data_IF_036550245565
#
_entry.id   IF_036550245565
#
_cell.length_a   1.000
_cell.length_b   1.000
_cell.length_c   1.000
_cell.angle_alpha   90.00
_cell.angle_beta   90.00
_cell.angle_gamma   90.00
#
_symmetry.space_group_name_H-M   'P 1'
#
loop_
_entity.id
_entity.type
_entity.pdbx_description
1 polymer ?
#
# COMPACT_ATOMS: atom_id res chain seq x y z
N UNK A 1 42.39 31.65 66.50
CA UNK A 1 41.65 33.31 67.53
C UNK A 1 40.13 32.66 66.85
N UNK A 2 38.93 32.25 66.97
CA UNK A 2 38.58 32.95 68.18
C UNK A 2 37.57 33.94 68.64
N UNK A 3 36.33 33.07 68.66
CA UNK A 3 35.36 33.50 69.69
C UNK A 3 33.76 33.30 68.99
N UNK A 4 32.98 32.08 69.04
CA UNK A 4 31.76 32.29 70.22
C UNK A 4 30.72 33.32 70.18
N UNK A 5 29.82 32.69 70.55
CA UNK A 5 28.38 32.55 70.99
C UNK A 5 27.71 33.94 70.64
N UNK A 6 25.97 33.34 70.85
CA UNK A 6 24.97 34.30 71.49
C UNK A 6 23.79 34.19 71.02
N UNK A 7 23.33 32.50 72.14
CA UNK A 7 21.86 32.28 71.91
C UNK A 7 21.07 33.41 72.38
N UNK A 8 19.89 33.50 71.72
CA UNK A 8 18.19 33.94 72.29
C UNK A 8 17.45 33.46 71.82
N UNK A 9 16.51 32.55 72.73
CA UNK A 9 15.16 32.49 72.25
C UNK A 9 14.14 33.30 72.36
N UNK A 10 13.01 33.32 71.26
CA UNK A 10 11.85 33.81 71.65
C UNK A 10 10.84 32.68 71.31
N UNK A 11 10.08 32.39 71.89
CA UNK A 11 8.50 31.83 71.54
C UNK A 11 7.47 32.50 70.71
N UNK A 12 7.07 32.30 69.73
CA UNK A 12 5.44 32.81 69.48
C UNK A 12 5.00 31.90 68.79
N UNK A 13 4.13 31.16 69.05
CA UNK A 13 3.11 30.40 68.85
C UNK A 13 1.95 30.76 67.45
N UNK A 14 2.30 30.40 66.09
CA UNK A 14 1.48 30.37 65.12
C UNK A 14 0.48 29.00 65.09
N UNK A 15 -0.90 29.72 64.35
CA UNK A 15 -1.51 28.36 64.24
C UNK A 15 -1.69 27.70 62.93
N UNK A 16 -1.61 26.58 62.97
CA UNK A 16 -1.61 24.83 62.02
C UNK A 16 -2.36 25.26 60.98
N UNK A 17 -2.43 25.86 59.86
CA UNK A 17 -3.51 25.92 58.67
C UNK A 17 -2.35 25.11 58.14
N UNK A 18 -3.92 23.94 58.21
CA UNK A 18 -3.68 22.48 57.11
C UNK A 18 -3.80 22.84 55.89
N UNK A 19 -2.69 23.28 54.96
CA UNK A 19 -3.11 23.43 53.65
C UNK A 19 -3.19 21.93 53.20
N UNK A 20 -3.75 20.61 52.77
CA UNK A 20 -3.97 20.21 51.70
C UNK A 20 -4.05 20.27 50.51
N UNK A 21 -2.93 20.40 49.99
CA UNK A 21 -2.71 20.22 48.73
C UNK A 21 -2.38 18.44 48.35
N UNK A 22 -3.53 18.32 48.01
CA UNK A 22 -3.60 16.87 47.71
C UNK A 22 -2.17 16.96 45.60
N UNK A 23 -1.33 16.70 46.13
CA UNK A 23 -0.74 16.11 44.63
C UNK A 23 -0.90 15.13 44.33
N UNK A 24 -1.79 14.87 43.22
CA UNK A 24 -1.56 13.73 42.08
C UNK A 24 -0.55 13.33 41.99
N UNK A 25 0.04 12.37 42.53
CA UNK A 25 1.28 11.41 42.20
C UNK A 25 0.56 10.69 40.83
N UNK A 26 0.16 11.13 39.89
CA UNK A 26 0.66 10.09 39.02
C UNK A 26 1.46 9.07 39.20
N UNK A 27 0.78 7.68 39.15
CA UNK A 27 1.62 6.49 38.94
C UNK A 27 2.44 6.43 37.91
N UNK A 28 3.36 6.88 37.69
CA UNK A 28 4.37 6.40 36.68
C UNK A 28 4.31 4.69 36.87
N UNK A 29 3.62 4.01 36.04
CA UNK A 29 3.83 2.96 35.97
C UNK A 29 4.27 2.66 34.48
N UNK A 30 5.21 1.35 34.73
CA UNK A 30 6.17 1.24 33.73
C UNK A 30 5.43 0.84 32.54
N UNK A 31 5.41 1.13 31.21
CA UNK A 31 5.06 1.59 29.92
C UNK A 31 5.32 -0.39 29.84
N UNK A 32 3.91 -0.89 29.17
CA UNK A 32 3.82 -2.06 28.26
C UNK A 32 4.63 -1.60 26.77
N UNK A 33 5.96 -2.26 26.43
CA UNK A 33 6.50 -1.74 25.25
C UNK A 33 5.98 -2.87 24.43
N UNK A 34 5.81 -2.48 23.01
CA UNK A 34 5.48 -2.52 21.98
C UNK A 34 6.33 -2.57 20.80
N UNK A 35 7.47 -3.72 20.11
CA UNK A 35 7.95 -3.63 19.09
C UNK A 35 6.89 -3.46 17.61
N UNK A 36 7.26 -2.61 17.03
CA UNK A 36 6.49 -2.70 15.70
C UNK A 36 7.49 -2.37 14.68
N UNK A 37 7.58 -3.50 13.82
CA UNK A 37 8.41 -3.21 12.04
C UNK A 37 7.78 -2.90 10.80
N UNK A 38 8.12 -1.76 10.19
CA UNK A 38 7.49 -1.26 9.37
C UNK A 38 8.87 -0.91 8.04
N UNK A 39 8.05 -1.43 6.82
CA UNK A 39 8.79 -0.58 6.06
C UNK A 39 8.65 0.74 5.46
N UNK A 40 9.58 1.56 4.46
CA UNK A 40 8.81 3.07 4.40
C UNK A 40 10.05 3.41 3.65
N UNK A 41 9.68 5.13 3.38
CA UNK A 41 10.33 6.46 3.11
C UNK A 41 10.49 7.11 4.27
N UNK A 42 11.48 7.95 4.39
CA UNK A 42 12.20 8.55 5.63
C UNK A 42 10.31 9.43 6.20
N UNK A 43 10.30 9.91 5.45
CA UNK A 43 8.59 10.97 5.01
C UNK A 43 7.31 9.86 5.81
N UNK A 44 7.16 8.77 5.30
CA UNK A 44 6.54 7.25 6.05
C UNK A 44 6.81 7.15 7.38
N UNK A 45 7.95 7.07 7.59
CA UNK A 45 8.18 7.14 9.37
C UNK A 45 7.91 7.98 9.69
N UNK A 46 7.70 9.16 9.46
CA UNK A 46 7.46 10.53 10.44
C UNK A 46 5.89 10.21 10.62
N UNK A 47 4.78 9.85 9.25
CA UNK A 47 3.93 10.12 9.45
C UNK A 47 3.24 8.51 10.24
N UNK A 48 4.08 7.76 10.40
CA UNK A 48 3.92 6.08 11.08
C UNK A 48 4.01 6.97 12.61
N UNK A 49 5.11 7.84 13.02
CA UNK A 49 5.34 8.11 14.49
C UNK A 49 4.48 8.92 14.94
N UNK A 50 3.52 10.06 14.37
CA UNK A 50 2.56 10.73 14.63
C UNK A 50 1.34 9.88 14.51
N UNK A 51 1.18 8.81 13.89
CA UNK A 51 0.01 7.59 14.13
C UNK A 51 0.36 7.08 15.37
N UNK A 52 1.61 6.40 15.73
CA UNK A 52 1.16 6.14 17.00
C UNK A 52 1.38 6.56 18.01
N UNK A 53 1.44 8.45 17.88
CA UNK A 53 1.55 9.08 19.06
C UNK A 53 0.10 9.43 19.43
N UNK A 54 -0.16 9.32 18.13
CA UNK A 54 -2.51 9.30 18.46
C UNK A 54 -2.60 8.47 18.84
N UNK A 55 -2.28 7.49 18.90
CA UNK A 55 -2.78 5.54 19.59
C UNK A 55 -2.16 6.32 20.95
N UNK A 56 -0.71 5.91 21.44
CA UNK A 56 -0.29 6.62 22.69
C UNK A 56 -1.07 7.33 23.32
N UNK A 57 -1.76 8.46 23.09
CA UNK A 57 -2.65 9.52 23.79
C UNK A 57 -4.13 8.78 24.42
N UNK A 58 -4.33 7.71 23.67
CA UNK A 58 -5.39 6.78 23.99
C UNK A 58 -5.46 5.62 24.88
N UNK A 59 -4.05 5.02 24.67
CA UNK A 59 -3.50 4.13 25.52
C UNK A 59 -2.05 4.28 26.11
N UNK A 60 -1.87 5.36 27.37
CA UNK A 60 -1.01 5.73 27.98
C UNK A 60 -0.27 4.72 28.50
N UNK A 61 -0.86 3.71 29.36
CA UNK A 61 -0.30 2.58 29.16
C UNK A 61 0.84 1.74 28.41
N UNK A 62 1.04 1.90 26.87
CA UNK A 62 1.31 1.41 26.33
C UNK A 62 2.46 2.20 25.36
N UNK A 63 3.62 1.79 25.14
CA UNK A 63 4.92 2.37 24.26
C UNK A 63 5.04 1.92 22.79
N UNK A 64 4.91 1.94 22.47
CA UNK A 64 5.33 1.81 20.33
C UNK A 64 6.49 1.61 20.36
N UNK A 65 7.40 1.20 20.09
CA UNK A 65 8.56 1.78 19.49
C UNK A 65 8.87 0.50 17.95
N UNK A 66 8.81 2.11 17.09
CA UNK A 66 9.11 1.59 15.51
C UNK A 66 10.41 1.69 15.00
N UNK A 67 10.73 0.26 14.77
CA UNK A 67 11.91 -0.52 13.83
C UNK A 67 11.28 0.03 11.89
N UNK A 68 11.98 1.00 11.85
CA UNK A 68 11.41 1.68 10.61
C UNK A 68 12.51 1.40 9.44
N UNK A 69 12.21 0.74 8.53
CA UNK A 69 13.46 0.31 7.40
C UNK A 69 13.27 0.49 5.92
N UNK A 70 13.93 0.78 5.10
CA UNK A 70 13.82 1.19 3.55
C UNK A 70 12.99 -0.69 3.09
N UNK A 71 11.68 -0.84 2.19
CA UNK A 71 11.91 -1.47 1.68
C UNK A 71 13.04 -3.32 1.77
N UNK A 72 14.11 -3.29 0.98
CA UNK A 72 14.86 -4.25 1.22
C UNK A 72 15.11 -4.86 2.31
N UNK A 73 15.75 -4.00 2.85
CA UNK A 73 16.70 -4.15 4.59
C UNK A 73 15.37 -4.43 5.20
N UNK A 74 14.24 -4.15 4.94
CA UNK A 74 13.11 -4.34 5.86
C UNK A 74 12.83 -6.49 5.88
N UNK A 75 13.09 -6.22 4.44
CA UNK A 75 12.49 -8.13 3.94
C UNK A 75 13.89 -9.23 4.36
N UNK A 76 14.25 -8.56 4.23
CA UNK A 76 16.16 -9.04 4.57
C UNK A 76 16.05 -9.89 6.27
N UNK A 77 15.59 -8.06 7.10
CA UNK A 77 15.44 -8.21 8.73
C UNK A 77 14.36 -9.50 8.94
N UNK A 78 13.17 -9.17 8.01
CA UNK A 78 11.96 -9.93 8.83
C UNK A 78 12.15 -11.97 8.60
N UNK A 79 13.19 -11.93 6.96
CA UNK A 79 13.52 -13.18 6.79
C UNK A 79 14.08 -13.87 7.41
N UNK A 80 15.88 -13.17 8.57
CA UNK A 80 16.44 -13.51 9.43
C UNK A 80 15.77 -13.79 10.12
N UNK A 81 14.84 -12.40 11.17
CA UNK A 81 14.54 -13.20 12.66
C UNK A 81 12.86 -14.16 12.39
N UNK A 82 12.40 -13.70 11.87
CA UNK A 82 11.35 -15.62 11.24
C UNK A 82 12.17 -16.75 11.68
N UNK A 83 13.21 -17.02 10.67
CA UNK A 83 14.04 -18.08 10.58
C UNK A 83 14.40 -18.28 11.98
N UNK A 84 14.85 -16.91 12.68
CA UNK A 84 15.62 -17.40 14.41
C UNK A 84 14.32 -17.31 15.38
N UNK A 85 13.55 -17.33 15.44
CA UNK A 85 12.65 -16.80 16.38
C UNK A 85 12.22 -15.24 17.12
N UNK A 86 13.08 -14.30 16.64
CA UNK A 86 13.22 -13.33 16.96
C UNK A 86 11.92 -11.55 16.31
N UNK A 87 11.27 -11.72 15.86
CA UNK A 87 10.60 -11.49 15.16
C UNK A 87 10.05 -10.27 16.24
N UNK A 88 10.45 -9.20 15.44
CA UNK A 88 9.21 -7.89 16.44
C UNK A 88 7.83 -8.57 16.93
N UNK A 89 6.97 -7.62 17.88
CA UNK A 89 5.75 -8.20 18.51
C UNK A 89 4.41 -7.48 17.18
N UNK A 90 5.00 -6.73 16.51
CA UNK A 90 4.09 -6.80 15.40
C UNK A 90 4.77 -6.46 14.31
N UNK A 91 4.96 -7.43 12.77
CA UNK A 91 5.34 -6.82 12.05
C UNK A 91 4.32 -6.75 10.90
N UNK A 92 4.58 -5.47 9.74
CA UNK A 92 4.03 -5.61 9.04
C UNK A 92 3.76 -5.86 7.58
N UNK A 93 2.57 -6.32 7.02
CA UNK A 93 2.80 -7.44 5.54
C UNK A 93 2.35 -6.37 4.46
N UNK A 94 3.16 -7.06 3.06
CA UNK A 94 1.74 -6.78 2.35
C UNK A 94 1.69 -8.18 0.97
N UNK A 95 0.58 -7.82 0.52
CA UNK A 95 0.39 -9.22 -0.12
C UNK A 95 1.05 -9.09 -1.32
N UNK A 96 1.95 -7.78 -2.17
CA UNK A 96 2.46 -8.49 -2.92
C UNK A 96 3.53 -9.43 -2.85
N UNK A 97 4.28 -9.75 -1.58
CA UNK A 97 5.54 -10.46 -0.92
C UNK A 97 4.39 -11.83 -0.69
N UNK A 98 3.06 -12.14 -0.91
CA UNK A 98 2.49 -13.61 -1.06
C UNK A 98 2.37 -13.98 0.16
N UNK A 99 1.78 -15.31 0.88
CA UNK A 99 1.36 -15.94 1.46
C UNK A 99 2.32 -16.75 2.27
N UNK A 100 3.67 -16.56 1.97
CA UNK A 100 4.50 -17.19 2.47
C UNK A 100 4.97 -17.01 4.01
N UNK A 101 4.33 -15.37 4.49
CA UNK A 101 3.98 -15.26 6.02
C UNK A 101 3.13 -15.80 6.62
N UNK A 102 2.07 -16.41 6.27
CA UNK A 102 1.47 -16.77 6.99
C UNK A 102 1.47 -18.15 7.14
N UNK A 103 2.23 -18.01 8.43
CA UNK A 103 2.97 -19.46 8.57
C UNK A 103 2.10 -19.82 10.09
N UNK A 104 1.14 -20.45 10.34
CA UNK A 104 1.11 -21.08 11.86
C UNK A 104 1.81 -21.06 12.57
N UNK A 105 2.21 -20.43 13.75
CA UNK A 105 2.95 -20.99 15.14
C UNK A 105 4.36 -19.85 14.76
N UNK A 106 4.23 -19.08 13.59
CA UNK A 106 5.04 -18.22 13.22
C UNK A 106 3.98 -16.60 13.88
N UNK A 107 3.20 -16.81 13.17
CA UNK A 107 2.19 -15.67 13.81
C UNK A 107 0.82 -16.14 14.18
N UNK A 108 0.41 -15.43 15.16
CA UNK A 108 -0.61 -15.40 16.20
C UNK A 108 -2.07 -15.32 15.34
N UNK A 109 -3.12 -16.56 15.57
CA UNK A 109 -4.65 -16.34 14.77
C UNK A 109 -5.40 -15.42 15.33
N UNK A 110 -5.60 -13.85 14.58
CA UNK A 110 -6.09 -13.11 15.46
C UNK A 110 -7.92 -13.36 15.44
N UNK A 111 -8.25 -14.61 15.12
CA UNK A 111 -9.96 -14.46 14.42
C UNK A 111 -10.56 -14.95 15.61
N UNK A 112 -9.90 -15.60 17.18
CA UNK A 112 -10.29 -15.04 18.47
C UNK A 112 -10.27 -13.52 19.37
N UNK A 113 -9.89 -13.22 18.73
CA UNK A 113 -9.76 -11.54 19.38
C UNK A 113 -10.28 -10.41 18.42
N UNK A 114 -10.91 -11.24 17.29
CA UNK A 114 -11.72 -10.34 16.51
C UNK A 114 -13.26 -10.79 17.04
N UNK A 115 -13.33 -12.07 17.02
CA UNK A 115 -14.80 -12.13 17.33
C UNK A 115 -14.72 -11.85 19.22
N UNK A 116 -14.42 -12.38 20.24
CA UNK A 116 -14.28 -11.48 21.90
C UNK A 116 -14.72 -10.34 21.76
N UNK A 117 -13.75 -8.90 20.54
CA UNK A 117 -13.65 -7.64 20.87
C UNK A 117 -14.79 -7.06 19.90
N UNK A 118 -15.30 -7.69 19.03
CA UNK A 118 -16.57 -7.51 18.22
C UNK A 118 -16.18 -6.93 16.96
N UNK A 119 -14.86 -6.94 16.60
CA UNK A 119 -14.59 -6.33 15.59
C UNK A 119 -15.26 -6.14 14.31
N UNK A 120 -15.65 -4.95 13.64
CA UNK A 120 -16.98 -4.61 12.45
C UNK A 120 -16.40 -5.08 11.32
N UNK A 121 -15.17 -6.12 11.07
CA UNK A 121 -14.29 -6.36 9.59
C UNK A 121 -15.69 -6.21 8.53
N UNK A 122 -16.51 -6.38 8.74
CA UNK A 122 -17.64 -6.45 7.69
C UNK A 122 -17.77 -4.72 6.86
N UNK A 123 -17.60 -3.98 7.48
CA UNK A 123 -17.26 -2.62 7.40
C UNK A 123 -16.28 -2.13 6.58
N UNK A 124 -15.02 -2.88 6.84
CA UNK A 124 -13.97 -2.41 5.46
C UNK A 124 -14.43 -2.66 4.12
N UNK A 125 -13.46 -2.28 3.19
CA UNK A 125 -13.52 -2.40 2.05
C UNK A 125 -14.08 -3.85 1.57
N UNK A 126 -14.38 -4.29 0.30
CA UNK A 126 -14.67 -5.37 0.09
C UNK A 126 -13.10 -6.00 -0.58
N UNK A 127 -13.10 -7.11 -0.01
CA UNK A 127 -12.29 -7.87 -0.36
C UNK A 127 -10.88 -7.79 0.91
N UNK A 128 -10.77 -7.07 1.30
CA UNK A 128 -9.32 -6.62 2.03
C UNK A 128 -9.37 -7.67 3.10
N UNK A 129 -10.21 -8.07 3.78
CA UNK A 129 -9.87 -9.23 4.73
C UNK A 129 -9.23 -10.95 4.18
N UNK A 130 -10.16 -10.69 3.29
CA UNK A 130 -9.81 -12.36 2.27
C UNK A 130 -8.33 -12.48 2.32
N UNK A 131 -7.42 -11.86 1.74
CA UNK A 131 -6.11 -11.15 1.74
C UNK A 131 -5.11 -11.85 3.17
N UNK A 132 -5.92 -11.55 4.59
CA UNK A 132 -5.25 -12.22 5.80
C UNK A 132 -6.29 -13.14 6.18
N UNK A 133 -6.63 -14.04 5.26
CA UNK A 133 -7.81 -15.26 5.93
C UNK A 133 -6.79 -16.45 5.45
N UNK A 134 -6.47 -17.48 5.77
CA UNK A 134 -5.91 -18.24 5.07
C UNK A 134 -6.22 -19.64 5.70
N UNK A 135 -6.97 -20.74 5.46
CA UNK A 135 -7.39 -22.13 5.86
C UNK A 135 -8.26 -21.89 7.17
N UNK A 136 -9.55 -20.64 6.98
CA UNK A 136 -10.22 -19.96 8.48
C UNK A 136 -9.58 -19.12 9.60
N UNK A 137 -7.88 -19.31 9.35
CA UNK A 137 -7.44 -18.21 10.40
C UNK A 137 -7.16 -17.08 9.82
N UNK A 138 -7.02 -16.26 10.94
CA UNK A 138 -6.39 -14.25 10.24
C UNK A 138 -5.17 -14.16 10.76
N UNK A 139 -4.49 -13.89 10.09
CA UNK A 139 -2.75 -13.49 10.30
C UNK A 139 -2.67 -12.71 10.91
N UNK A 140 -3.63 -11.22 10.30
CA UNK A 140 -3.63 -9.96 10.16
C UNK A 140 -4.59 -9.05 10.04
N UNK A 141 -4.81 -7.79 10.38
CA UNK A 141 -5.31 -6.63 10.22
C UNK A 141 -4.86 -6.15 9.23
N UNK A 142 -5.69 -5.47 8.28
CA UNK A 142 -5.53 -4.31 7.33
C UNK A 142 -5.01 -3.38 8.22
N UNK A 143 -4.30 -2.37 7.37
CA UNK A 143 -3.85 -1.15 7.75
C UNK A 143 -4.21 -0.03 6.86
N UNK A 144 -3.76 -0.42 5.09
CA UNK A 144 -4.03 0.95 4.20
C UNK A 144 -4.59 -0.49 2.99
N UNK A 145 -4.62 0.35 2.19
CA UNK A 145 -4.62 -0.41 0.29
C UNK A 145 -3.98 0.69 -0.55
N UNK A 146 -3.13 0.29 -1.45
CA UNK A 146 -1.77 0.51 -1.98
C UNK A 146 -2.61 0.77 -3.48
N UNK A 147 -3.63 1.41 -3.64
CA UNK A 147 -4.35 1.48 -5.09
C UNK A 147 -3.48 2.26 -6.12
N UNK A 148 -3.60 1.84 -6.83
CA UNK A 148 -2.61 2.48 -8.62
C UNK A 148 -3.76 3.19 -9.12
N UNK A 149 -3.43 4.52 -8.80
CA UNK A 149 -4.80 5.02 -9.87
C UNK A 149 -3.75 5.77 -10.89
N UNK A 150 -4.81 5.99 -11.93
CA UNK A 150 -4.18 6.81 -13.30
C UNK A 150 -3.67 8.28 -13.13
N UNK A 151 -2.42 8.68 -12.55
CA UNK A 151 -1.70 9.82 -12.84
C UNK A 151 -1.30 10.75 -13.73
N UNK A 152 -1.53 11.80 -13.82
CA UNK A 152 -1.33 12.31 -15.71
C UNK A 152 -0.52 13.82 -14.89
N UNK A 153 0.41 13.96 -16.40
CA UNK A 153 0.83 15.49 -15.81
C UNK A 153 0.26 16.43 -17.04
N UNK A 154 -0.70 17.51 -16.14
CA UNK A 154 -1.45 18.57 -16.40
C UNK A 154 -0.93 19.29 -17.63
N UNK A 155 0.44 19.68 -17.57
CA UNK A 155 1.36 20.80 -18.04
C UNK A 155 1.19 20.12 -19.69
N UNK A 156 1.48 18.90 -19.77
CA UNK A 156 1.50 17.76 -21.34
C UNK A 156 0.23 17.47 -22.00
N UNK A 157 -0.81 17.43 -21.11
CA UNK A 157 -2.21 17.33 -21.56
C UNK A 157 -2.82 18.80 -22.03
N UNK A 158 -2.16 19.99 -21.16
CA UNK A 158 -2.66 21.35 -21.61
C UNK A 158 -1.77 21.51 -22.80
N UNK A 159 -0.59 21.58 -22.98
CA UNK A 159 0.49 21.80 -24.24
C UNK A 159 -0.57 20.56 -25.33
N UNK A 160 -1.24 19.58 -25.27
CA UNK A 160 -1.75 18.55 -26.43
C UNK A 160 -2.89 19.15 -26.49
N UNK A 161 -3.58 20.06 -25.72
CA UNK A 161 -5.20 20.49 -25.51
C UNK A 161 -6.11 19.18 -25.49
N UNK A 162 -5.57 18.51 -24.74
CA UNK A 162 -6.70 17.28 -23.93
C UNK A 162 -7.29 17.35 -22.82
N UNK A 163 -8.55 17.36 -22.59
CA UNK A 163 -9.34 17.73 -20.90
C UNK A 163 -8.78 16.61 -20.45
N UNK A 164 -8.71 17.33 -18.75
CA UNK A 164 -8.23 16.08 -17.80
C UNK A 164 -9.18 15.06 -17.63
N UNK A 165 -8.92 13.72 -17.57
CA UNK A 165 -9.61 12.90 -17.00
C UNK A 165 -10.55 12.86 -15.79
N UNK A 166 -11.78 12.71 -16.06
CA UNK A 166 -12.36 12.83 -14.47
C UNK A 166 -12.45 12.11 -13.65
N UNK A 167 -12.52 12.29 -11.82
CA UNK A 167 -12.42 11.76 -11.13
C UNK A 167 -13.50 10.33 -10.47
N UNK A 168 -14.59 10.97 -11.45
CA UNK A 168 -16.08 9.67 -11.05
C UNK A 168 -16.44 9.24 -12.61
N UNK A 169 -15.56 9.37 -13.51
CA UNK A 169 -16.03 8.92 -14.80
C UNK A 169 -14.82 8.71 -15.34
N UNK A 170 -14.50 7.36 -15.28
CA UNK A 170 -13.13 6.90 -15.95
C UNK A 170 -13.41 7.14 -17.47
N UNK A 171 -12.36 6.92 -18.08
CA UNK A 171 -12.09 7.12 -20.26
C UNK A 171 -12.45 5.40 -20.18
N UNK A 172 -12.60 5.24 -21.28
CA UNK A 172 -12.45 3.71 -21.45
C UNK A 172 -11.47 3.51 -22.29
N UNK A 173 -11.03 2.53 -22.42
CA UNK A 173 -9.39 1.75 -22.52
C UNK A 173 -9.59 2.71 -23.87
N UNK A 174 -10.32 2.27 -24.69
CA UNK A 174 -9.82 3.62 -26.66
C UNK A 174 -9.69 4.66 -25.80
N UNK A 175 -10.22 5.32 -25.47
CA UNK A 175 -10.33 6.60 -25.08
C UNK A 175 -9.43 7.05 -24.47
N UNK A 176 -8.56 6.18 -23.32
CA UNK A 176 -6.89 6.42 -22.75
C UNK A 176 -6.09 6.19 -23.89
N UNK A 177 -5.89 5.26 -24.79
CA UNK A 177 -5.15 4.40 -25.52
C UNK A 177 -4.92 5.48 -26.44
N UNK A 178 -6.06 6.09 -27.09
CA UNK A 178 -5.78 7.34 -28.36
C UNK A 178 -5.27 8.72 -27.51
N UNK A 179 -5.83 8.82 -26.35
CA UNK A 179 -4.85 10.02 -25.56
C UNK A 179 -3.69 9.86 -25.19
N UNK A 180 -2.94 8.43 -24.69
CA UNK A 180 -1.96 8.25 -24.34
C UNK A 180 -0.99 8.27 -25.58
N UNK A 181 -1.48 7.74 -27.08
CA UNK A 181 -1.05 7.42 -28.76
C UNK A 181 -0.85 9.42 -28.84
N UNK A 182 -1.68 10.36 -28.37
CA UNK A 182 -1.46 11.42 -28.59
C UNK A 182 -0.02 12.41 -27.95
N UNK A 183 -0.35 12.01 -26.79
CA UNK A 183 0.92 12.45 -25.81
C UNK A 183 2.21 11.62 -25.66
N UNK A 184 2.42 10.96 -26.78
CA UNK A 184 3.53 10.03 -27.34
C UNK A 184 4.18 10.80 -28.73
N UNK A 185 5.54 11.25 -28.43
CA UNK A 185 6.07 12.13 -28.91
C UNK A 185 7.88 11.27 -29.47
N UNK A 186 7.72 11.18 -30.83
CA UNK A 186 8.98 10.39 -31.48
C UNK A 186 9.88 11.36 -32.32
N UNK A 187 10.92 11.93 -32.18
CA UNK A 187 11.45 12.93 -32.91
C UNK A 187 12.78 11.41 -33.28
N UNK A 188 12.97 11.18 -34.65
CA UNK A 188 13.63 10.83 -35.26
C UNK A 188 13.23 9.14 -34.73
N UNK A 189 14.52 8.66 -34.06
CA UNK A 189 14.41 7.42 -33.47
C UNK A 189 13.85 7.01 -31.72
N UNK A 190 14.14 8.57 -31.68
CA UNK A 190 13.96 8.32 -30.11
C UNK A 190 13.00 8.99 -29.17
N UNK A 191 12.13 8.59 -28.28
CA UNK A 191 11.15 9.12 -27.74
C UNK A 191 11.62 10.47 -27.04
N UNK A 192 10.76 11.49 -27.29
CA UNK A 192 11.07 12.57 -26.05
C UNK A 192 9.97 13.01 -25.44
N UNK A 193 8.66 12.49 -25.69
CA UNK A 193 7.75 12.29 -24.51
C UNK A 193 6.99 10.70 -24.73
N UNK A 194 6.74 10.05 -23.27
CA UNK A 194 5.63 8.89 -23.39
C UNK A 194 4.10 9.09 -22.74
N UNK A 195 3.35 8.70 -23.85
CA UNK A 195 1.95 8.58 -23.27
C UNK A 195 1.85 7.88 -22.11
N UNK A 196 2.23 6.97 -21.60
CA UNK A 196 2.73 5.79 -20.65
C UNK A 196 3.50 5.75 -20.03
N UNK A 197 4.40 5.34 -18.86
CA UNK A 197 5.41 4.89 -18.65
C UNK A 197 4.82 4.38 -17.12
N UNK A 198 5.06 3.48 -16.41
CA UNK A 198 5.25 3.15 -14.91
C UNK A 198 6.64 2.91 -14.48
N UNK A 199 6.71 3.09 -12.79
CA UNK A 199 7.92 2.67 -12.18
C UNK A 199 8.19 1.32 -12.51
N UNK A 200 9.48 1.09 -12.33
CA UNK A 200 10.13 0.18 -12.94
C UNK A 200 9.68 -1.33 -12.48
N UNK A 201 8.30 -2.04 -12.30
CA UNK A 201 8.06 -3.48 -12.26
C UNK A 201 6.59 -3.18 -12.47
N UNK A 202 6.74 -3.02 -14.20
CA UNK A 202 5.75 -2.43 -14.75
C UNK A 202 4.41 -3.70 -15.34
N UNK A 203 4.83 -4.96 -15.21
CA UNK A 203 4.08 -5.85 -15.86
C UNK A 203 3.09 -6.63 -15.08
N UNK A 204 3.19 -6.47 -13.48
CA UNK A 204 2.27 -6.95 -12.75
C UNK A 204 1.04 -6.02 -12.62
N UNK A 205 1.30 -4.48 -12.59
CA UNK A 205 0.83 -3.40 -12.90
C UNK A 205 -0.50 -3.51 -13.94
N UNK A 206 0.00 -4.55 -15.23
CA UNK A 206 -0.65 -4.08 -16.17
C UNK A 206 -1.98 -5.25 -16.21
N UNK A 207 -2.12 -5.89 -14.69
CA UNK A 207 -3.04 -7.15 -14.84
C UNK A 207 -4.52 -6.31 -14.41
N UNK A 208 -4.77 -4.82 -14.58
CA UNK A 208 -5.88 -4.35 -14.17
C UNK A 208 -6.28 -4.43 -15.93
N UNK A 209 -5.96 -4.53 -16.92
CA UNK A 209 -6.60 -4.92 -18.43
C UNK A 209 -7.02 -5.96 -18.28
N UNK A 210 -6.82 -7.11 -17.21
CA UNK A 210 -7.69 -8.57 -17.36
C UNK A 210 -9.37 -8.22 -16.59
N UNK A 211 -9.50 -7.40 -15.67
CA UNK A 211 -10.89 -7.48 -15.48
C UNK A 211 -11.90 -6.86 -16.43
N UNK A 212 -11.38 -6.00 -16.37
CA UNK A 212 -12.05 -4.75 -17.75
C UNK A 212 -12.70 -5.31 -18.77
N UNK A 213 -12.30 -6.58 -18.79
CA UNK A 213 -12.77 -7.29 -19.80
C UNK A 213 -13.84 -8.51 -19.34
N UNK A 214 -13.59 -8.83 -17.78
CA UNK A 214 -14.29 -9.38 -17.19
C UNK A 214 -13.56 -10.75 -16.72
N UNK A 215 -11.97 -10.92 -16.95
CA UNK A 215 -11.38 -12.02 -17.30
C UNK A 215 -10.04 -11.97 -16.02
N UNK A 216 -9.94 -12.73 -15.33
CA UNK A 216 -8.68 -12.93 -14.71
C UNK A 216 -7.74 -13.98 -15.15
N UNK A 217 -6.10 -13.29 -14.41
CA UNK A 217 -5.35 -14.02 -14.52
C UNK A 217 -4.89 -15.49 -13.89
N UNK A 218 -5.88 -15.59 -12.46
CA UNK A 218 -5.21 -16.42 -11.60
C UNK A 218 -7.03 -17.31 -11.46
N UNK A 219 -7.36 -18.21 -10.98
CA UNK A 219 -8.60 -18.57 -10.53
C UNK A 219 -8.92 -18.41 -9.22
N UNK A 220 -8.09 -17.72 -8.65
CA UNK A 220 -8.48 -17.00 -7.16
C UNK A 220 -7.27 -15.91 -6.58
N UNK A 221 -7.47 -15.06 -5.73
CA UNK A 221 -6.67 -13.84 -5.48
C UNK A 221 -5.31 -14.45 -4.55
N UNK A 222 -6.01 -15.75 -3.97
CA UNK A 222 -4.78 -15.58 -2.00
C UNK A 222 -4.78 -17.34 -2.74
N UNK A 223 -3.38 -17.41 -2.98
CA UNK A 223 -2.86 -18.99 -3.38
C UNK A 223 -3.57 -19.37 -4.52
N UNK A 224 -3.22 -18.96 -5.77
CA UNK A 224 -3.68 -18.99 -6.91
C UNK A 224 -3.18 -20.61 -7.59
N UNK A 225 -4.01 -21.42 -8.01
CA UNK A 225 -3.70 -22.87 -8.50
C UNK A 225 -3.69 -23.05 -9.70
N UNK A 226 -4.02 -21.67 -10.87
CA UNK A 226 -4.42 -22.01 -12.11
C UNK A 226 -4.05 -20.73 -12.90
N UNK A 227 -3.35 -20.69 -14.00
CA UNK A 227 -3.73 -19.40 -14.91
C UNK A 227 -5.15 -19.64 -15.39
N UNK A 228 -5.87 -19.02 -15.57
CA UNK A 228 -6.95 -18.67 -16.66
C UNK A 228 -7.06 -17.83 -17.88
N UNK A 229 -5.84 -17.63 -18.41
CA UNK A 229 -6.02 -16.25 -19.29
C UNK A 229 -7.03 -16.63 -21.04
N UNK A 230 -6.48 -18.37 -21.18
CA UNK A 230 -6.78 -18.90 -22.00
C UNK A 230 -8.36 -19.13 -22.22
N UNK A 231 -8.87 -17.80 -21.80
CA UNK A 231 -10.75 -17.39 -22.10
C UNK A 231 -10.74 -16.41 -23.36
N UNK A 232 -11.84 -16.31 -24.28
CA UNK A 232 -12.14 -15.19 -24.59
C UNK A 232 -11.70 -13.74 -23.88
N UNK A 233 -12.14 -13.56 -23.05
CA UNK A 233 -12.18 -12.72 -21.84
C UNK A 233 -10.54 -12.49 -21.64
N UNK A 234 -9.94 -13.39 -21.25
CA UNK A 234 -8.70 -13.32 -20.79
C UNK A 234 -7.56 -12.82 -21.52
N UNK A 235 -7.86 -13.88 -23.32
CA UNK A 235 -7.68 -13.17 -24.65
C UNK A 235 -7.60 -11.65 -24.75
N UNK A 236 -8.74 -11.07 -24.62
CA UNK A 236 -9.11 -9.48 -24.98
C UNK A 236 -7.52 -8.66 -23.73
N UNK A 237 -7.58 -9.33 -22.78
CA UNK A 237 -6.79 -8.53 -21.70
C UNK A 237 -5.03 -8.59 -22.18
N UNK A 238 -4.88 -9.68 -22.85
CA UNK A 238 -3.45 -9.61 -23.48
C UNK A 238 -2.97 -9.06 -24.86
N UNK A 239 -4.64 -9.08 -25.53
CA UNK A 239 -4.24 -8.43 -26.66
C UNK A 239 -4.39 -6.68 -26.41
N UNK A 240 -5.04 -6.08 -24.95
CA UNK A 240 -4.94 -4.76 -24.77
C UNK A 240 -3.64 -4.43 -24.11
N UNK A 241 -2.70 -5.48 -23.65
CA UNK A 241 -1.35 -5.39 -22.99
C UNK A 241 -0.59 -5.62 -24.23
N UNK A 242 -0.58 -6.01 -25.67
CA UNK A 242 0.03 -5.71 -26.80
C UNK A 242 -0.39 -4.35 -27.24
N UNK A 243 -1.34 -3.79 -27.11
CA UNK A 243 -1.96 -2.29 -28.10
C UNK A 243 -1.39 -1.59 -27.23
N UNK A 244 -0.69 -1.56 -26.44
CA UNK A 244 0.50 -1.05 -25.15
C UNK A 244 1.66 -0.74 -25.90
N UNK A 245 1.80 -1.52 -26.63
CA UNK A 245 3.64 -1.24 -26.84
C UNK A 245 3.57 0.39 -27.82
N UNK A 246 2.67 0.53 -28.32
CA UNK A 246 2.67 2.08 -28.96
C UNK A 246 2.79 2.93 -28.17
N UNK A 247 2.47 3.04 -27.25
CA UNK A 247 2.46 4.06 -25.86
C UNK A 247 3.21 4.28 -25.09
N UNK A 248 3.84 2.75 -24.56
CA UNK A 248 4.77 2.91 -23.49
C UNK A 248 6.38 3.30 -24.13
N UNK A 249 7.22 3.61 -23.03
CA UNK A 249 8.60 3.45 -23.20
C UNK A 249 9.15 2.20 -24.33
N UNK A 250 9.79 2.29 -24.83
CA UNK A 250 10.70 0.75 -25.17
C UNK A 250 11.26 0.17 -23.89
N UNK A 251 11.00 -1.08 -24.26
CA UNK A 251 11.60 -1.93 -22.64
C UNK A 251 12.85 -2.04 -22.21
N UNK A 252 13.85 -1.73 -23.47
CA UNK A 252 15.42 -1.29 -23.61
C UNK A 252 15.48 -0.13 -22.53
N UNK A 253 14.96 0.53 -22.27
CA UNK A 253 15.08 2.25 -21.40
C UNK A 253 13.96 1.73 -20.46
N UNK A 254 13.70 0.89 -20.05
CA UNK A 254 12.89 1.15 -18.74
C UNK A 254 13.76 0.73 -17.28
N UNK A 255 13.45 1.52 -16.04
CA UNK A 255 14.55 1.61 -14.94
C UNK A 255 15.66 2.38 -15.55
N UNK A 256 15.80 3.03 -16.52
CA UNK A 256 16.64 4.30 -16.74
C UNK A 256 16.40 5.39 -17.27
N UNK A 257 16.00 5.99 -18.43
CA UNK A 257 15.47 7.06 -19.38
C UNK A 257 14.04 7.51 -18.94
N UNK A 258 12.91 5.76 -18.16
CA UNK A 258 11.86 5.96 -18.38
C UNK A 258 11.33 5.40 -17.00
N UNK A 259 11.66 5.83 -15.79
CA UNK A 259 11.72 5.36 -14.14
C UNK A 259 11.01 6.45 -13.72
N UNK A 260 10.53 6.58 -12.61
CA UNK A 260 10.31 7.16 -11.54
C UNK A 260 8.53 7.79 -11.75
N UNK A 261 7.78 7.53 -13.03
CA UNK A 261 6.68 7.92 -12.80
C UNK A 261 6.52 9.60 -13.34
N UNK A 262 5.45 10.43 -13.07
CA UNK A 262 5.64 11.82 -13.10
C UNK A 262 6.90 12.73 -12.54
N UNK A 263 7.33 12.28 -11.93
CA UNK A 263 8.74 12.93 -11.61
C UNK A 263 9.66 13.04 -12.75
N UNK A 264 10.13 12.16 -13.62
CA UNK A 264 9.93 12.13 -14.81
C UNK A 264 8.86 13.49 -15.61
N UNK A 265 9.10 14.29 -16.20
CA UNK A 265 8.50 15.25 -16.71
C UNK A 265 8.36 14.92 -18.03
N UNK A 266 8.60 14.34 -18.91
CA UNK A 266 8.35 13.87 -20.12
C UNK A 266 7.46 13.02 -19.97
N UNK A 267 7.03 11.85 -18.93
CA UNK A 267 5.79 11.10 -18.72
C UNK A 267 4.43 11.93 -18.84
N UNK A 268 3.47 11.38 -19.71
CA UNK A 268 2.68 12.16 -19.87
C UNK A 268 1.46 11.05 -18.75
N UNK A 269 1.20 10.23 -18.56
CA UNK A 269 0.98 9.27 -17.78
C UNK A 269 1.22 8.27 -17.55
N UNK A 270 0.85 7.86 -15.99
CA UNK A 270 1.62 6.40 -15.57
C UNK A 270 0.44 5.79 -14.07
N UNK A 271 1.27 4.49 -13.91
CA UNK A 271 0.19 4.05 -12.59
C UNK A 271 0.98 4.39 -11.21
N UNK A 272 0.19 4.92 -10.14
CA UNK A 272 1.32 5.28 -9.09
C UNK A 272 0.67 5.40 -7.71
N UNK A 273 0.84 5.25 -7.28
CA UNK A 273 0.21 5.34 -5.38
C UNK A 273 0.55 6.82 -4.99
N UNK A 274 -0.23 6.78 -3.77
CA UNK A 274 -0.37 8.32 -2.61
C UNK A 274 1.57 8.24 -2.65
N UNK A 275 1.95 7.24 -1.84
CA UNK A 275 3.35 7.22 -1.40
C UNK A 275 4.55 8.32 -2.28
N UNK A 276 3.76 8.43 -3.60
CA UNK A 276 5.00 8.64 -4.82
C UNK A 276 4.37 10.44 -4.78
N UNK A 277 3.18 11.06 -4.45
CA UNK A 277 2.53 11.96 -5.17
C UNK A 277 3.71 12.97 -4.28
N UNK A 278 4.04 13.03 -2.82
CA UNK A 278 4.87 14.03 -2.36
C UNK A 278 6.35 14.25 -3.21
N UNK A 279 6.84 12.82 -3.84
CA UNK A 279 7.80 13.55 -4.41
C UNK A 279 7.61 14.08 -6.72
N UNK A 280 6.52 13.88 -6.01
CA UNK A 280 5.81 14.61 -7.97
C UNK A 280 5.70 15.72 -7.60
N UNK A 281 5.20 16.03 -6.55
CA UNK A 281 5.34 17.69 -6.28
C UNK A 281 7.07 18.19 -6.01
N UNK A 282 7.69 17.78 -5.34
CA UNK A 282 8.94 18.13 -4.75
C UNK A 282 9.42 17.93 -6.01
N UNK A 283 9.06 17.40 -7.44
CA UNK A 283 9.81 17.23 -8.80
C UNK A 283 9.23 18.86 -9.41
N UNK A 284 8.23 19.46 -9.00
CA UNK A 284 7.25 20.28 -9.64
C UNK A 284 6.18 20.14 -10.44
N UNK A 285 5.88 18.63 -10.85
CA UNK A 285 4.99 18.29 -11.68
C UNK A 285 3.55 18.72 -10.84
N UNK A 286 2.86 19.42 -11.27
CA UNK A 286 1.24 19.91 -11.43
C UNK A 286 0.67 18.59 -12.27
N UNK A 287 0.08 17.60 -11.37
CA UNK A 287 -0.19 16.47 -11.69
C UNK A 287 -1.97 16.44 -11.41
N UNK A 288 -2.74 15.11 -11.94
CA UNK A 288 -4.15 15.01 -11.14
C UNK A 288 -3.94 13.17 -11.20
N UNK A 289 -4.99 13.08 -10.58
CA UNK A 289 -5.60 11.30 -10.80
C UNK A 289 -6.77 10.93 -11.03
N UNK A 290 -7.20 10.13 -11.63
CA UNK A 290 -8.34 9.84 -12.26
C UNK A 290 -8.35 7.88 -11.99
N UNK A 291 -9.48 7.36 -11.87
CA UNK A 291 -9.79 6.28 -11.90
C UNK A 291 -8.99 5.35 -13.53
N UNK A 292 -8.66 4.02 -12.93
CA UNK A 292 -7.93 3.32 -14.43
C UNK A 292 -9.61 3.19 -15.25
N UNK A 293 -8.59 3.12 -16.70
CA UNK A 293 -9.53 3.29 -17.78
C UNK A 293 -10.46 2.16 -17.52
N UNK A 294 -12.00 2.01 -18.20
CA UNK A 294 -12.75 1.07 -17.75
C UNK A 294 -12.79 0.33 -19.29
N UNK A 295 -13.04 -0.95 -19.34
CA UNK A 295 -13.67 -2.00 -20.53
C UNK A 295 -15.42 -2.05 -20.64
N UNK A 296 -15.39 -3.04 -21.00
CA UNK A 296 -17.00 -3.77 -21.38
C UNK A 296 -16.98 -3.98 -19.77
N UNK A 297 -17.09 -4.46 -19.00
CA UNK A 297 -17.54 -4.83 -17.46
C UNK A 297 -16.90 -3.45 -16.51
N UNK A 298 -16.54 -2.89 -16.85
CA UNK A 298 -16.93 -1.60 -15.85
C UNK A 298 -15.44 -1.30 -15.92
N UNK A 299 -14.42 -0.18 -14.59
CA UNK A 299 -13.11 0.02 -14.43
C UNK A 299 -12.76 -1.14 -13.48
N UNK A 300 -11.85 -1.50 -13.55
CA UNK A 300 -11.00 -2.70 -12.05
C UNK A 300 -9.61 -1.83 -12.13
N UNK A 301 -9.63 -1.28 -10.49
CA UNK A 301 -8.49 -1.09 -10.01
C UNK A 301 -8.10 -2.24 -8.99
N UNK A 302 -6.55 -2.38 -9.84
CA UNK A 302 -5.64 -3.30 -9.13
C UNK A 302 -5.13 -2.43 -7.90
N UNK A 303 -4.47 -2.89 -6.67
CA UNK A 303 -4.04 -3.02 -5.81
C UNK A 303 -3.31 -3.73 -4.91
N UNK A 304 -2.56 -3.40 -3.90
CA UNK A 304 -1.93 -4.33 -2.85
C UNK A 304 -2.94 -3.79 -1.46
N UNK A 305 -2.92 -4.42 -0.32
CA UNK A 305 -3.10 -4.51 0.64
C UNK A 305 -2.72 -4.83 1.81
N UNK A 306 -2.01 -3.91 2.64
CA UNK A 306 -1.32 -3.52 3.67
C UNK A 306 -1.61 -3.56 4.78
N UNK A 307 -1.11 -4.54 5.83
CA UNK A 307 -1.36 -4.56 7.03
C UNK A 307 -0.37 -4.96 8.23
N UNK A 308 -1.04 -5.62 9.33
CA UNK A 308 -0.11 -5.92 10.65
C UNK A 308 -0.19 -7.44 10.73
N UNK A 309 0.62 -7.68 11.26
CA UNK A 309 0.72 -8.95 12.14
C UNK A 309 1.15 -9.41 13.18
N UNK A 310 0.94 -10.23 14.16
CA UNK A 310 0.97 -10.47 15.77
C UNK A 310 1.92 -11.11 15.55
N UNK A 311 3.00 -11.17 15.95
CA UNK A 311 3.92 -12.43 16.15
C UNK A 311 3.83 -13.53 17.49
N UNK A 312 4.33 -14.30 17.04
CA UNK A 312 3.50 -15.66 18.14
C UNK A 312 4.93 -15.51 19.33
N UNK A 313 5.65 -15.44 19.06
CA UNK A 313 6.47 -15.26 20.18
C UNK A 313 6.15 -13.41 20.75
N UNK A 314 5.57 -12.83 20.64
CA UNK A 314 5.15 -11.53 21.47
C UNK A 314 4.41 -11.87 23.06
N UNK A 315 5.48 -11.70 23.78
CA UNK A 315 4.93 -11.60 25.81
C UNK A 315 4.13 -10.88 25.75
N UNK A 316 3.32 -9.40 25.25
CA UNK A 316 2.09 -8.84 25.41
C UNK A 316 1.37 -8.71 24.23
N UNK A 317 0.86 -9.78 24.29
CA UNK A 317 0.07 -10.48 22.92
C UNK A 317 -1.55 -9.33 23.30
N UNK A 318 -1.80 -8.95 24.42
CA UNK A 318 -3.26 -7.79 24.76
C UNK A 318 -2.73 -7.06 24.19
N UNK A 319 -1.68 -6.49 24.44
CA UNK A 319 -1.57 -4.87 24.45
C UNK A 319 -0.66 -4.97 22.78
N UNK A 320 -0.31 -5.69 22.17
CA UNK A 320 0.11 -5.62 20.54
C UNK A 320 -1.41 -6.01 20.37
N UNK A 321 -2.49 -6.45 20.38
CA UNK A 321 -3.74 -6.29 19.91
C UNK A 321 -4.69 -4.76 19.81
N UNK A 322 -4.50 -4.48 21.12
CA UNK A 322 -4.99 -3.39 21.48
C UNK A 322 -4.01 -2.24 20.20
N UNK A 323 -2.98 -2.17 19.94
CA UNK A 323 -2.19 -1.50 18.57
C UNK A 323 -2.91 -1.43 17.26
N UNK A 324 -3.28 -3.32 17.11
CA UNK A 324 -3.38 -4.01 15.66
C UNK A 324 -4.87 -3.07 15.59
N UNK A 325 -5.89 -3.59 16.44
CA UNK A 325 -7.25 -3.13 16.70
C UNK A 325 -7.57 -1.83 16.09
N UNK A 326 -7.05 -1.04 17.05
CA UNK A 326 -6.89 0.86 16.88
C UNK A 326 -6.27 0.61 15.58
N UNK A 327 -5.06 0.78 14.96
CA UNK A 327 -5.09 0.54 13.15
C UNK A 327 -5.78 0.31 12.73
N UNK A 328 -6.62 -0.65 12.77
CA UNK A 328 -7.98 -0.98 11.96
C UNK A 328 -8.98 -0.05 12.02
N UNK A 329 -9.22 0.91 13.40
CA UNK A 329 -10.36 0.90 14.17
C UNK A 329 -10.38 2.41 12.86
N UNK A 330 -11.98 2.75 12.91
CA UNK A 330 -11.89 4.36 12.12
C UNK A 330 -11.03 5.26 12.74
N UNK A 331 -10.66 6.06 13.96
CA UNK A 331 -10.08 6.02 14.38
C UNK A 331 -8.36 6.51 14.07
N UNK A 332 -7.58 5.34 13.56
CA UNK A 332 -6.82 4.97 13.34
C UNK A 332 -6.77 5.11 11.92
N UNK A 333 -7.45 4.50 11.34
CA UNK A 333 -7.97 4.87 9.85
C UNK A 333 -7.98 6.44 9.09
N UNK A 334 -8.71 6.84 10.55
CA UNK A 334 -8.38 8.67 10.25
C UNK A 334 -7.48 9.31 10.17
N UNK A 335 -6.36 8.57 11.11
CA UNK A 335 -4.96 9.21 11.44
C UNK A 335 -4.09 8.56 9.80
N UNK A 336 -4.68 7.42 9.62
CA UNK A 336 -4.23 6.95 8.08
C UNK A 336 -3.67 7.69 7.05
N UNK A 337 -5.20 8.15 6.68
CA UNK A 337 -5.84 9.30 6.16
C UNK A 337 -5.04 10.66 6.11
N UNK A 338 -4.93 11.38 7.47
CA UNK A 338 -4.41 12.58 7.67
C UNK A 338 -3.14 12.19 7.00
N UNK A 339 -2.42 11.51 7.38
CA UNK A 339 -0.69 11.72 7.30
C UNK A 339 -0.44 10.62 5.86
N UNK A 340 -1.60 10.44 5.25
CA UNK A 340 -1.09 10.15 3.69
C UNK A 340 -0.21 9.18 3.52
N UNK A 341 -0.27 8.05 4.10
CA UNK A 341 0.24 6.51 3.94
C UNK A 341 -0.17 5.77 3.20
N UNK A 342 -1.14 5.91 2.87
CA UNK A 342 -1.94 4.67 1.89
C UNK A 342 -3.81 4.92 1.94
N UNK A 343 -4.56 4.15 0.96
CA UNK A 343 -5.74 4.57 0.95
C UNK A 343 -6.34 3.97 2.47
N UNK A 344 -7.50 4.44 2.89
CA UNK A 344 -7.72 3.87 4.01
C UNK A 344 -8.65 2.81 4.17
N UNK A 345 -8.86 1.78 4.79
CA UNK A 345 -9.90 0.86 4.52
C UNK A 345 -11.06 0.99 4.73
N UNK A 346 -11.76 2.01 4.86
CA UNK A 346 -13.18 2.54 5.14
C UNK A 346 -13.16 3.49 3.93
N UNK A 347 -14.31 2.79 2.77
CA UNK A 347 -14.36 3.82 1.58
C UNK A 347 -14.76 5.47 2.29
N UNK A 348 -15.79 5.23 3.25
CA UNK A 348 -16.55 6.88 3.30
C UNK A 348 -15.00 7.93 3.83
N UNK A 349 -13.94 7.25 4.41
CA UNK A 349 -12.57 8.25 5.04
C UNK A 349 -12.21 8.82 3.57
N UNK A 350 -12.21 7.78 1.60
CA UNK A 350 -11.78 8.71 1.38
C UNK A 350 -11.99 9.87 0.69
N UNK A 351 -13.52 10.37 1.25
CA UNK A 351 -14.52 11.71 0.79
C UNK A 351 -14.15 12.40 1.97
N UNK A 352 -13.65 11.95 3.01
CA UNK A 352 -13.25 12.84 4.13
C UNK A 352 -12.30 13.84 3.62
N UNK A 353 -12.29 15.52 4.27
CA UNK A 353 -11.28 16.19 3.84
C UNK A 353 -10.36 16.16 4.39
N UNK A 354 -9.81 15.14 5.17
CA UNK A 354 -8.87 14.83 5.86
C UNK A 354 -7.39 14.27 4.78
N UNK A 355 -8.53 13.01 4.20
CA UNK A 355 -8.06 12.35 2.64
C UNK A 355 -7.98 13.38 1.82
N UNK A 356 -9.13 13.83 1.23
CA UNK A 356 -9.41 14.38 -0.25
C UNK A 356 -8.83 15.59 -0.52
N UNK A 357 -7.87 16.19 0.81
CA UNK A 357 -7.44 17.99 0.66
C UNK A 357 -6.04 17.45 1.02
N UNK A 358 -5.43 16.14 1.58
CA UNK A 358 -4.16 15.64 2.01
C UNK A 358 -3.10 16.45 1.12
N UNK A 359 -3.46 16.20 -0.31
CA UNK A 359 -2.65 16.59 -1.12
C UNK A 359 -2.49 18.17 -2.05
N UNK A 360 -1.91 19.20 -1.91
CA UNK A 360 -2.59 20.46 -2.35
C UNK A 360 -2.25 20.47 -3.77
N UNK A 361 -3.98 21.29 -4.36
CA UNK A 361 -4.03 21.16 -5.63
C UNK A 361 -4.26 19.57 -6.50
N UNK A 362 -4.23 18.58 -5.76
CA UNK A 362 -4.93 17.33 -6.34
C UNK A 362 -6.21 16.86 -5.44
N UNK A 363 -7.07 16.77 -6.67
CA UNK A 363 -8.42 16.15 -6.04
C UNK A 363 -8.19 14.51 -6.22
N UNK A 364 -8.44 14.27 -4.73
CA UNK A 364 -8.11 12.40 -4.51
C UNK A 364 -9.82 12.19 -4.02
N UNK A 365 -10.51 12.75 -5.06
CA UNK A 365 -12.10 11.87 -4.96
C UNK A 365 -12.54 10.87 -5.97
N UNK A 366 -11.06 10.74 -6.69
CA UNK A 366 -11.45 9.50 -7.39
C UNK A 366 -11.17 8.29 -6.45
N UNK A 367 -10.43 8.22 -5.34
CA UNK A 367 -10.05 7.13 -4.84
C UNK A 367 -11.52 6.74 -4.16
N UNK A 368 -12.41 7.06 -3.52
CA UNK A 368 -13.70 6.65 -3.07
C UNK A 368 -14.39 6.20 -4.63
N UNK A 369 -14.20 6.61 -5.65
CA UNK A 369 -14.69 5.17 -7.17
C UNK A 369 -13.68 4.31 -7.54
N UNK A 370 -12.77 4.76 -7.18
CA UNK A 370 -11.60 3.21 -7.06
C UNK A 370 -11.99 2.00 -6.24
N UNK A 371 -12.18 2.48 -5.17
CA UNK A 371 -12.32 1.84 -3.83
C UNK A 371 -13.40 1.10 -4.04
N UNK A 372 -14.78 1.54 -4.44
CA UNK A 372 -16.15 0.40 -5.03
C UNK A 372 -15.68 -0.34 -5.83
N UNK A 373 -14.55 0.50 -6.81
CA UNK A 373 -14.31 -0.72 -7.85
C UNK A 373 -12.57 -1.90 -7.76
N UNK A 374 -12.09 -2.03 -6.57
CA UNK A 374 -11.14 -2.62 -6.38
C UNK A 374 -10.79 -4.03 -6.24
N UNK A 375 -10.33 -4.42 -7.34
CA UNK A 375 -9.20 -5.74 -7.19
C UNK A 375 -8.46 -5.97 -6.53
N UNK A 376 -7.99 -6.90 -5.95
CA UNK A 376 -6.85 -7.22 -4.91
C UNK A 376 -5.94 -7.93 -6.06
N UNK A 377 -4.94 -7.78 -6.11
CA UNK A 377 -3.43 -8.82 -7.10
C UNK A 377 -3.29 -9.45 -6.74
N UNK A 378 -3.28 -10.45 -7.63
CA UNK A 378 -3.45 -11.79 -6.93
C UNK A 378 -1.89 -12.13 -5.87
N UNK A 379 -2.04 -12.94 -4.66
CA UNK A 379 -0.91 -13.53 -3.90
C UNK A 379 -0.69 -14.33 -3.87
N UNK A 380 1.03 -14.78 -4.52
CA UNK A 380 1.23 -15.97 -4.41
C UNK A 380 3.09 -16.67 -3.03
N UNK A 381 2.90 -17.42 -3.01
CA UNK A 381 3.86 -18.34 -2.38
C UNK A 381 4.96 -17.14 -2.42
N UNK A 382 5.35 -17.06 -3.60
CA UNK A 382 6.61 -16.52 -3.49
C UNK A 382 6.99 -15.32 -4.98
N UNK A 383 7.61 -14.65 -5.82
CA UNK A 383 8.27 -14.12 -6.85
C UNK A 383 8.25 -14.57 -7.43
N UNK A 384 8.89 -15.60 -8.14
CA UNK A 384 8.92 -16.17 -9.32
C UNK A 384 8.11 -16.40 -10.22
N UNK A 385 6.87 -16.60 -10.21
CA UNK A 385 5.79 -15.96 -11.27
C UNK A 385 5.47 -14.95 -11.66
N UNK A 386 5.65 -13.59 -10.56
CA UNK A 386 5.45 -12.79 -11.33
C UNK A 386 6.39 -12.26 -11.80
N UNK A 387 8.20 -12.93 -11.58
CA UNK A 387 9.44 -12.45 -12.48
C UNK A 387 8.91 -12.72 -14.22
N UNK A 388 8.32 -13.89 -14.06
CA UNK A 388 8.27 -14.71 -15.27
C UNK A 388 7.12 -13.94 -15.88
N UNK A 389 6.39 -13.86 -15.89
CA UNK A 389 5.07 -12.64 -16.06
C UNK A 389 5.52 -11.76 -16.56
N UNK A 390 6.22 -11.06 -15.98
CA UNK A 390 7.06 -9.65 -16.33
C UNK A 390 8.29 -9.78 -17.60
N UNK A 391 8.87 -11.24 -17.11
CA UNK A 391 9.54 -11.19 -18.58
C UNK A 391 8.68 -11.82 -19.70
N UNK A 392 7.14 -12.28 -19.94
CA UNK A 392 6.86 -12.25 -20.90
C UNK A 392 5.77 -11.10 -21.47
N UNK A 393 5.34 -10.34 -20.45
CA UNK A 393 5.37 -8.66 -21.27
C UNK A 393 5.87 -8.12 -21.74
N UNK A 394 6.97 -8.58 -21.34
CA UNK A 394 8.13 -7.53 -21.95
C UNK A 394 8.16 -8.22 -23.77
N UNK A 395 8.49 -9.33 -23.81
CA UNK A 395 8.69 -10.18 -24.95
C UNK A 395 7.53 -9.63 -25.76
N UNK A 396 6.20 -9.81 -25.50
CA UNK A 396 4.86 -8.96 -25.86
C UNK A 396 4.86 -7.75 -26.45
N UNK A 397 5.30 -7.29 -25.65
CA UNK A 397 5.19 -5.61 -25.62
C UNK A 397 6.10 -5.04 -27.03
N UNK A 398 7.62 -5.86 -26.78
CA UNK A 398 8.84 -5.68 -28.08
C UNK A 398 8.40 -6.53 -29.54
N UNK A 399 7.30 -7.22 -29.57
CA UNK A 399 6.82 -7.90 -31.01
C UNK A 399 7.55 -9.47 -30.71
N UNK A 400 8.58 -9.97 -29.61
CA UNK A 400 9.31 -11.19 -29.81
C UNK A 400 8.10 -12.05 -29.63
N UNK A 401 7.18 -12.04 -29.15
CA UNK A 401 6.57 -13.20 -28.93
C UNK A 401 4.52 -12.34 -29.32
N UNK A 402 3.67 -13.23 -29.78
CA UNK A 402 2.12 -12.47 -29.92
C UNK A 402 1.49 -13.13 -28.99
N UNK A 403 0.09 -12.88 -29.32
CA UNK A 403 -0.85 -12.73 -28.12
C UNK A 403 -1.34 -14.30 -27.71
N UNK A 404 -1.25 -15.63 -29.05
CA UNK A 404 -0.94 -17.21 -28.58
C UNK A 404 0.25 -17.34 -28.25
N UNK A 405 1.36 -17.00 -28.50
CA UNK A 405 2.73 -17.03 -27.66
C UNK A 405 2.62 -16.94 -26.10
N UNK A 406 2.05 -15.35 -25.60
CA UNK A 406 2.01 -15.40 -24.49
C UNK A 406 1.42 -16.15 -23.49
N UNK A 407 0.20 -16.32 -24.52
CA UNK A 407 -1.08 -17.21 -23.95
C UNK A 407 -0.39 -18.61 -23.43
N UNK A 408 0.02 -18.99 -24.43
CA UNK A 408 0.83 -20.47 -24.45
C UNK A 408 1.73 -20.67 -23.08
N UNK A 409 2.64 -19.50 -23.30
CA UNK A 409 3.59 -19.50 -22.30
C UNK A 409 2.98 -19.27 -20.77
N UNK A 410 2.13 -18.94 -20.41
CA UNK A 410 1.37 -18.76 -19.20
C UNK A 410 1.09 -20.27 -18.88
N UNK A 411 0.16 -20.57 -19.21
CA UNK A 411 -0.78 -21.85 -19.47
C UNK A 411 0.05 -23.16 -19.51
N UNK A 412 1.24 -22.99 -20.36
CA UNK A 412 2.56 -23.89 -20.39
C UNK A 412 3.45 -23.35 -18.89
N UNK A 413 4.57 -23.02 -19.58
CA UNK A 413 5.83 -22.89 -18.45
C UNK A 413 5.27 -22.48 -17.58
N UNK A 414 4.56 -20.85 -16.90
CA UNK A 414 4.13 -20.34 -15.89
C UNK A 414 3.13 -20.94 -15.07
N UNK A 415 2.16 -22.06 -15.45
CA UNK A 415 1.79 -22.93 -14.71
C UNK A 415 2.32 -23.88 -13.94
N UNK A 416 3.54 -24.30 -15.14
CA UNK A 416 4.45 -25.51 -14.44
C UNK A 416 5.23 -24.55 -13.22
N UNK A 417 5.49 -23.50 -13.12
CA UNK A 417 6.38 -22.46 -12.20
C UNK A 417 5.17 -22.08 -10.72
N UNK A 418 3.44 -21.93 -11.62
CA UNK A 418 2.65 -22.23 -10.70
C UNK A 418 2.50 -23.38 -9.51
N UNK A 419 2.77 -24.73 -10.00
CA UNK A 419 2.64 -25.39 -9.37
C UNK A 419 4.13 -26.08 -8.77
N UNK A 420 4.99 -25.19 -9.43
CA UNK A 420 6.23 -25.90 -8.07
C UNK A 420 6.26 -24.99 -6.63
N UNK A 421 5.25 -23.98 -6.50
CA UNK A 421 5.20 -23.23 -6.02
C UNK A 421 4.35 -23.49 -4.16
N UNK A 422 4.07 -25.16 -4.89
CA UNK A 422 2.67 -25.80 -3.75
C UNK A 422 3.68 -27.08 -3.68
N UNK A 423 4.47 -27.26 -3.77
CA UNK A 423 5.54 -28.97 -4.00
C UNK A 423 6.47 -29.00 -2.60
#
# INVERSE_FOLDING_TARGET
>A
MGCLAGCTSNDQTVENEKNTSETEQAESGEKTVITVARWGTDSEKEAFENIFAEFEKAHPEIDVQLDFRPWDTYWDMINVNMSGGMLPDIVSVSTQLGSKYYIPGVFEDLAPYIERDEVKTEEFAQNVMDAFTVDGKVFGLPNDISLYPLCYNKALLDESGIAYPASDNPLTFDEYYEMAKKLTKIEGNAYTQVGFADEARTAFRLQWLFPMYGGSMFDQTVNPTKITIDTPEGRKGVEAIAKMADVVAPVAEWGKSWDGGLQNSAIATCTSGIWMFGDFKKAGVDFGVAPMPEGIEGSAVTGLINGFMMASNCENKEAAWQVLKWLSSRDGQLQVAKNGVGTPIYSELCTDPAFANQIEGVDLSAYSYMLDHFQPLAMMPDDSLNIFIENKIKDLLEGKIDVNGFIEAMTGEGQEILDAMYQ
#
